data_IF_716978981374
#
_entry.id   IF_716978981374
#
_cell.length_a   1.000
_cell.length_b   1.000
_cell.length_c   1.000
_cell.angle_alpha   90.00
_cell.angle_beta   90.00
_cell.angle_gamma   90.00
#
_symmetry.space_group_name_H-M   'P 1'
#
loop_
_entity.id
_entity.type
_entity.pdbx_description
1 polymer ?
#
# COMPACT_ATOMS: atom_id res chain seq x y z
N UNK A 1 -6.63 13.03 4.40
CA UNK A 1 -7.49 11.90 3.63
C UNK A 1 -6.73 10.72 3.91
N UNK A 2 -7.39 9.85 4.55
CA UNK A 2 -6.70 7.97 4.19
C UNK A 2 -6.15 8.16 3.29
N UNK A 3 -5.01 7.44 3.55
CA UNK A 3 -4.66 6.42 2.26
C UNK A 3 -5.62 5.03 1.91
N UNK A 4 -5.67 4.87 0.58
CA UNK A 4 -6.77 4.19 -0.10
C UNK A 4 -5.73 3.08 -0.74
N UNK A 5 -6.44 1.68 -0.81
CA UNK A 5 -5.66 0.96 -1.30
C UNK A 5 -6.61 0.64 -2.46
N UNK A 6 -5.82 1.17 -4.10
CA UNK A 6 -6.89 1.08 -5.23
C UNK A 6 -6.99 -0.42 -5.74
N UNK A 7 -8.00 -0.35 -6.31
CA UNK A 7 -8.66 -1.56 -6.95
C UNK A 7 -7.35 -2.06 -8.22
N UNK A 8 -7.74 -3.69 -8.05
CA UNK A 8 -6.62 -4.12 -9.24
C UNK A 8 -7.53 -3.45 -10.20
N UNK A 9 -7.27 -2.98 -11.31
CA UNK A 9 -7.96 -2.96 -12.83
C UNK A 9 -8.15 -4.67 -13.86
N UNK A 10 -7.86 -5.53 -12.97
CA UNK A 10 -8.35 -6.85 -13.47
C UNK A 10 -8.98 -7.41 -12.46
N UNK A 11 -9.09 -8.81 -12.75
CA UNK A 11 -10.03 -9.83 -11.67
C UNK A 11 -8.56 -10.79 -11.74
N UNK A 12 -8.61 -11.30 -10.15
CA UNK A 12 -7.51 -11.86 -9.60
C UNK A 12 -6.81 -13.10 -9.91
N UNK A 13 -7.54 -13.69 -11.20
CA UNK A 13 -6.43 -14.57 -12.03
C UNK A 13 -6.15 -14.75 -13.97
N UNK A 14 -6.20 -12.83 -13.43
CA UNK A 14 -6.19 -12.29 -15.18
C UNK A 14 -4.63 -12.34 -15.67
N UNK A 15 -3.74 -12.52 -14.76
CA UNK A 15 -2.60 -13.08 -15.15
C UNK A 15 -1.98 -14.44 -14.99
N UNK A 16 -2.98 -15.08 -14.78
CA UNK A 16 -2.55 -16.75 -15.14
C UNK A 16 -2.02 -17.07 -16.69
N UNK A 17 -0.95 -17.98 -17.19
CA UNK A 17 -0.54 -18.89 -16.18
C UNK A 17 0.48 -18.22 -15.55
N UNK A 18 0.72 -16.83 -15.69
CA UNK A 18 2.33 -16.39 -15.39
C UNK A 18 2.33 -15.64 -14.09
N UNK A 19 1.42 -15.09 -13.68
CA UNK A 19 0.76 -15.06 -12.15
C UNK A 19 0.09 -15.75 -11.59
N UNK A 20 -0.15 -16.15 -10.16
CA UNK A 20 -1.34 -17.02 -10.02
C UNK A 20 -2.02 -16.40 -9.27
N UNK A 21 -2.84 -17.02 -9.03
CA UNK A 21 -4.03 -15.94 -7.81
C UNK A 21 -3.93 -15.92 -6.86
N UNK A 22 -3.82 -16.92 -6.30
CA UNK A 22 -3.21 -17.33 -4.74
C UNK A 22 -1.56 -16.51 -4.49
N UNK A 23 -0.89 -15.65 -5.35
CA UNK A 23 0.34 -14.48 -6.07
C UNK A 23 -0.79 -13.58 -5.00
N UNK A 24 -1.88 -12.91 -6.08
CA UNK A 24 -2.42 -11.56 -6.13
C UNK A 24 -3.40 -11.90 -4.33
N UNK A 25 -3.60 -12.81 -4.31
CA UNK A 25 -4.45 -12.79 -2.55
C UNK A 25 -3.46 -12.73 -1.63
N UNK A 26 -2.31 -13.16 -1.76
CA UNK A 26 -1.62 -12.46 -0.81
C UNK A 26 -0.65 -11.03 -0.65
N UNK A 27 -0.33 -10.61 -2.52
CA UNK A 27 0.44 -9.91 -2.68
C UNK A 27 -0.37 -8.06 -2.76
N UNK A 28 -1.21 -8.43 -3.08
CA UNK A 28 -2.91 -7.20 -3.02
C UNK A 28 -3.36 -7.44 -1.67
N UNK A 29 -3.74 -8.62 -1.44
CA UNK A 29 -4.63 -8.74 -0.48
C UNK A 29 -4.55 -8.64 1.02
N UNK A 30 -3.39 -9.00 1.49
CA UNK A 30 -2.59 -9.28 2.59
C UNK A 30 -1.57 -7.87 2.90
N UNK A 31 -0.37 -7.88 1.47
CA UNK A 31 0.71 -7.03 2.29
C UNK A 31 0.61 -5.88 1.69
N UNK A 32 0.11 -5.34 0.31
CA UNK A 32 -0.34 -4.06 -0.15
C UNK A 32 -1.86 -3.16 0.49
N UNK A 33 -2.80 -3.93 0.77
CA UNK A 33 -3.42 -3.87 2.46
C UNK A 33 -2.90 -3.58 3.57
N UNK A 34 -1.63 -4.59 3.67
CA UNK A 34 -1.25 -4.39 5.18
C UNK A 34 -0.31 -3.06 5.14
N UNK A 35 0.03 -2.66 4.21
CA UNK A 35 1.02 -1.22 4.02
C UNK A 35 0.12 -0.37 4.17
N UNK A 36 -0.84 0.16 3.34
CA UNK A 36 -2.08 0.93 3.74
C UNK A 36 -2.51 1.01 4.97
N UNK A 37 -2.71 -0.06 5.51
CA UNK A 37 -3.23 0.22 7.32
C UNK A 37 -2.26 0.59 8.02
N UNK A 38 -0.89 0.04 8.02
CA UNK A 38 0.19 0.57 8.55
C UNK A 38 0.50 1.99 8.64
N UNK A 39 0.35 2.30 7.03
CA UNK A 39 0.94 3.76 6.55
C UNK A 39 -0.19 5.01 7.66
N UNK A 40 -1.42 4.06 7.52
CA UNK A 40 -2.37 5.21 8.18
C UNK A 40 -2.35 5.31 9.62
N UNK A 41 -1.86 4.03 10.19
CA UNK A 41 -2.09 4.10 11.47
C UNK A 41 -0.94 5.18 11.82
N UNK A 42 0.21 5.31 11.10
CA UNK A 42 1.86 5.87 11.74
C UNK A 42 0.93 7.67 11.48
N UNK A 43 0.65 7.87 10.29
CA UNK A 43 0.08 9.27 10.25
C UNK A 43 -0.71 9.69 11.30
N UNK A 44 -1.68 8.84 11.89
CA UNK A 44 -2.74 9.08 12.76
C UNK A 44 -1.46 9.43 13.95
N UNK A 45 -1.04 8.76 14.33
CA UNK A 45 -0.16 8.50 15.60
C UNK A 45 1.16 9.74 15.30
N UNK A 46 1.33 10.24 14.32
CA UNK A 46 2.28 11.05 14.19
C UNK A 46 1.97 12.65 14.19
N UNK A 47 0.04 12.52 13.72
CA UNK A 47 -0.29 13.54 13.04
C UNK A 47 -0.16 14.22 11.51
N UNK A 48 0.40 13.41 10.91
CA UNK A 48 0.72 13.95 9.51
C UNK A 48 -0.40 13.96 8.56
N UNK A 49 -0.07 14.53 7.38
CA UNK A 49 -0.53 14.12 6.30
C UNK A 49 0.02 14.58 4.90
N UNK A 50 -0.65 14.17 3.82
CA UNK A 50 0.13 14.22 2.79
C UNK A 50 -0.27 13.33 1.64
N UNK A 51 0.20 13.44 0.53
CA UNK A 51 0.10 12.25 -0.66
C UNK A 51 1.43 11.43 -0.42
N UNK A 52 1.11 10.33 -0.99
CA UNK A 52 2.21 9.03 -1.29
C UNK A 52 3.67 9.89 -2.22
N UNK A 53 3.73 10.39 -2.58
CA UNK A 53 4.54 10.99 -3.13
C UNK A 53 5.63 12.20 -2.30
N UNK A 54 4.79 12.88 -1.81
CA UNK A 54 5.14 13.60 -0.72
C UNK A 54 5.66 13.12 0.77
N UNK A 55 4.76 12.01 1.09
CA UNK A 55 5.26 11.36 2.29
C UNK A 55 7.23 10.69 1.75
N UNK A 56 6.97 9.91 0.77
CA UNK A 56 8.15 9.47 0.17
C UNK A 56 9.17 10.21 -0.16
N UNK A 57 8.75 11.21 -0.02
CA UNK A 57 9.98 12.55 -0.37
C UNK A 57 10.83 13.23 1.12
N UNK A 58 9.78 13.17 1.99
CA UNK A 58 10.16 14.21 3.07
C UNK A 58 10.07 13.29 4.22
N UNK A 59 9.54 12.04 4.76
CA UNK A 59 9.93 11.15 5.55
C UNK A 59 10.63 10.12 6.04
N UNK A 60 11.40 9.75 6.88
CA UNK A 60 12.25 8.29 7.17
C UNK A 60 11.45 7.73 7.69
N UNK A 61 12.22 6.65 7.97
CA UNK A 61 11.62 5.25 8.98
C UNK A 61 10.37 4.37 8.40
N UNK A 62 9.39 4.23 9.50
CA UNK A 62 8.50 3.57 9.34
C UNK A 62 7.09 4.46 8.28
N UNK A 63 7.03 5.70 8.17
CA UNK A 63 6.39 6.37 7.43
C UNK A 63 6.74 6.41 6.03
N UNK A 64 8.22 6.44 5.58
CA UNK A 64 8.65 6.18 4.38
C UNK A 64 8.90 4.81 3.93
N UNK A 65 8.74 3.82 4.45
CA UNK A 65 8.82 2.77 4.44
C UNK A 65 7.85 1.99 3.78
N UNK A 66 6.35 2.32 4.77
CA UNK A 66 5.37 2.31 4.03
C UNK A 66 4.67 2.73 2.91
N UNK A 67 4.80 4.41 3.06
CA UNK A 67 4.11 5.04 1.52
C UNK A 67 4.93 4.47 0.06
N UNK A 68 6.09 4.26 0.72
CA UNK A 68 7.11 3.80 -0.18
C UNK A 68 6.60 2.07 -0.74
N UNK A 69 6.17 1.43 -0.31
CA UNK A 69 5.16 0.35 -0.61
C UNK A 69 4.23 0.29 -0.76
N UNK A 70 3.22 1.57 -0.64
CA UNK A 70 1.85 1.38 -0.93
C UNK A 70 1.99 2.21 -2.51
N UNK A 71 2.86 2.92 -3.52
CA UNK A 71 3.19 3.73 -4.42
C UNK A 71 3.73 3.03 -5.31
#
# INVERSE_FOLDING_TARGET
MPIELPDLPFARDALEPHMSRETLDYHYGKHHAGYVKKLNKALEKEGLSGSLEELIRTQTGGVFNNAAQVW
#
